data_IF_691229558822
#
_entry.id   IF_691229558822
#
_cell.length_a   1.000
_cell.length_b   1.000
_cell.length_c   1.000
_cell.angle_alpha   90.00
_cell.angle_beta   90.00
_cell.angle_gamma   90.00
#
_symmetry.space_group_name_H-M   'P 1'
#
loop_
_entity.id
_entity.type
_entity.pdbx_description
1 polymer ?
#
# COMPACT_ATOMS: atom_id res chain seq x y z
N UNK A 1 -28.05 -36.06 -8.38
CA UNK A 1 -28.11 -35.13 -7.39
C UNK A 1 -26.88 -34.12 -7.44
N UNK A 2 -27.20 -33.01 -7.80
CA UNK A 2 -26.13 -31.77 -8.03
C UNK A 2 -26.02 -31.29 -6.30
N UNK A 3 -25.02 -30.96 -6.13
CA UNK A 3 -24.44 -30.77 -4.69
C UNK A 3 -24.85 -29.22 -4.31
N UNK A 4 -25.71 -29.18 -3.22
CA UNK A 4 -26.09 -27.78 -2.78
C UNK A 4 -24.69 -26.35 -2.21
N UNK A 5 -25.28 -25.56 -2.32
CA UNK A 5 -24.89 -24.07 -2.05
C UNK A 5 -23.49 -23.67 -2.26
N UNK A 6 -23.43 -22.69 -3.70
CA UNK A 6 -22.58 -21.31 -3.65
C UNK A 6 -23.86 -20.43 -3.58
N UNK A 7 -23.28 -20.31 -1.97
CA UNK A 7 -24.26 -19.03 -1.25
C UNK A 7 -23.43 -17.76 -1.34
N UNK A 8 -22.08 -17.44 -1.11
CA UNK A 8 -21.51 -16.35 -1.12
C UNK A 8 -20.34 -16.40 -2.39
N UNK A 9 -20.67 -15.07 -3.12
CA UNK A 9 -20.18 -14.98 -4.12
C UNK A 9 -19.37 -13.71 -3.48
N UNK A 10 -17.92 -14.30 -3.57
CA UNK A 10 -16.71 -13.14 -2.68
C UNK A 10 -16.30 -12.41 -3.57
N UNK A 11 -16.54 -12.24 -5.03
CA UNK A 11 -15.26 -11.90 -6.12
C UNK A 11 -15.73 -10.50 -5.87
N UNK A 12 -14.96 -9.39 -5.83
CA UNK A 12 -15.34 -8.15 -6.10
C UNK A 12 -16.04 -7.61 -7.36
N UNK A 13 -17.46 -7.68 -7.11
CA UNK A 13 -18.15 -7.10 -8.33
C UNK A 13 -18.29 -6.19 -8.56
N UNK A 14 -18.14 -5.71 -10.00
CA UNK A 14 -18.64 -4.28 -10.39
C UNK A 14 -16.95 -3.97 -11.07
N UNK A 15 -17.36 -2.58 -11.66
CA UNK A 15 -15.61 -1.82 -12.93
C UNK A 15 -14.79 -2.00 -11.71
N UNK A 16 -13.24 -2.25 -11.63
CA UNK A 16 -12.53 -1.64 -11.28
C UNK A 16 -11.28 -0.93 -11.98
N UNK A 17 -10.28 -0.20 -10.62
CA UNK A 17 -9.08 0.59 -11.28
C UNK A 17 -8.40 0.01 -11.19
N UNK A 18 -7.32 -0.81 -12.24
CA UNK A 18 -6.23 -1.33 -12.07
C UNK A 18 -5.18 0.07 -11.83
N UNK A 19 -4.47 -0.29 -10.87
CA UNK A 19 -3.08 0.57 -10.98
C UNK A 19 -2.07 -0.54 -10.71
N UNK A 20 -1.00 -0.25 -11.47
CA UNK A 20 0.41 -1.12 -11.40
C UNK A 20 1.50 0.06 -11.09
N UNK A 21 2.60 -0.40 -10.07
CA UNK A 21 3.63 0.28 -9.67
C UNK A 21 4.69 -0.33 -10.49
N UNK A 22 5.51 0.57 -10.69
CA UNK A 22 6.85 0.06 -11.55
C UNK A 22 8.31 0.78 -11.01
N UNK A 23 9.16 -0.16 -10.56
CA UNK A 23 10.49 1.11 -10.40
C UNK A 23 10.92 0.94 -8.59
N UNK A 24 12.11 0.68 -8.34
CA UNK A 24 12.68 0.32 -7.34
C UNK A 24 13.03 1.51 -6.34
N UNK A 25 13.19 2.64 -7.43
CA UNK A 25 13.98 4.01 -5.91
C UNK A 25 12.81 4.96 -6.12
N UNK A 26 12.43 5.01 -6.94
CA UNK A 26 10.87 5.82 -7.75
C UNK A 26 10.33 5.16 -8.18
N UNK A 27 8.64 5.43 -7.89
CA UNK A 27 7.76 4.18 -8.56
C UNK A 27 6.97 5.21 -9.78
N UNK A 28 7.03 4.39 -10.86
CA UNK A 28 6.22 4.69 -12.06
C UNK A 28 4.40 4.20 -11.74
N UNK A 29 3.65 4.53 -11.95
CA UNK A 29 2.12 4.36 -11.23
C UNK A 29 1.32 4.47 -12.89
N UNK A 30 0.97 3.39 -13.44
CA UNK A 30 0.21 3.34 -14.39
C UNK A 30 -0.92 2.68 -14.13
N UNK A 31 -2.35 3.62 -14.64
CA UNK A 31 -4.04 3.20 -14.64
C UNK A 31 -3.67 2.11 -15.79
N UNK A 32 -4.48 1.01 -15.72
CA UNK A 32 -4.93 0.44 -16.69
C UNK A 32 -3.84 -0.37 -17.53
N UNK A 33 -2.49 -0.82 -16.76
CA UNK A 33 -1.74 -1.95 -17.39
C UNK A 33 -0.13 -0.85 -17.32
N UNK A 34 0.74 -2.10 -17.83
CA UNK A 34 2.32 -1.86 -17.14
C UNK A 34 2.51 -0.97 -18.46
N UNK A 35 3.43 0.32 -18.46
CA UNK A 35 3.76 1.04 -19.24
C UNK A 35 4.37 2.08 -18.77
N UNK A 36 5.97 2.47 -18.45
CA UNK A 36 5.92 3.74 -18.31
C UNK A 36 5.93 5.00 -18.98
N UNK A 37 5.83 4.84 -20.30
CA UNK A 37 5.66 6.16 -21.00
C UNK A 37 3.69 6.03 -20.86
N UNK A 38 2.77 5.53 -20.00
CA UNK A 38 1.60 5.89 -19.75
C UNK A 38 1.58 6.19 -17.96
N UNK A 39 3.00 6.28 -17.58
CA UNK A 39 2.35 6.66 -15.92
C UNK A 39 1.37 7.41 -15.76
N UNK A 40 0.50 7.59 -15.09
CA UNK A 40 -0.61 8.56 -14.45
C UNK A 40 0.10 9.13 -13.43
N UNK A 41 0.61 8.37 -12.33
CA UNK A 41 1.96 8.78 -10.98
C UNK A 41 2.95 8.78 -10.84
N UNK A 42 3.68 9.46 -10.20
CA UNK A 42 5.05 9.46 -9.99
C UNK A 42 5.06 9.31 -8.80
N UNK A 43 5.67 8.35 -7.78
CA UNK A 43 6.16 8.43 -6.24
C UNK A 43 7.23 8.40 -6.06
N UNK A 44 8.18 9.71 -5.54
CA UNK A 44 9.69 9.96 -5.34
C UNK A 44 9.59 10.03 -3.76
N UNK A 45 10.32 8.47 -3.42
CA UNK A 45 11.21 8.61 -2.59
C UNK A 45 12.20 9.84 -2.10
N UNK A 46 12.19 10.62 -0.71
CA UNK A 46 13.02 11.37 -0.37
C UNK A 46 14.17 10.92 0.09
N UNK A 47 15.57 11.11 0.48
CA UNK A 47 16.50 10.62 1.70
C UNK A 47 17.01 11.53 2.46
N UNK A 48 16.56 13.05 2.42
CA UNK A 48 17.10 13.90 3.12
C UNK A 48 16.09 15.15 2.88
N UNK A 49 15.62 15.46 3.83
CA UNK A 49 14.87 16.25 4.67
C UNK A 49 13.16 16.51 3.69
N UNK A 50 11.88 16.83 4.32
CA UNK A 50 10.52 16.96 3.90
C UNK A 50 9.92 15.37 4.21
N UNK A 51 8.88 15.11 3.41
CA UNK A 51 8.02 13.63 3.72
C UNK A 51 8.69 13.09 2.83
N UNK A 52 8.97 11.26 3.65
CA UNK A 52 9.35 10.64 3.29
C UNK A 52 9.51 10.15 1.11
N UNK A 53 8.39 9.93 1.53
CA UNK A 53 7.81 10.21 -0.01
C UNK A 53 6.68 11.01 -0.32
N UNK A 54 7.08 11.70 -1.66
CA UNK A 54 5.59 12.49 -2.46
C UNK A 54 5.23 11.90 -3.55
N UNK A 55 4.23 11.81 -3.63
CA UNK A 55 2.98 11.65 -5.01
C UNK A 55 2.86 12.71 -5.90
N UNK A 56 3.47 12.49 -7.17
CA UNK A 56 2.88 13.60 -8.12
C UNK A 56 2.13 13.06 -9.64
N UNK A 57 1.50 14.11 -9.92
CA UNK A 57 0.53 13.65 -11.39
C UNK A 57 1.74 13.50 -12.26
N UNK A 58 1.25 12.66 -13.18
CA UNK A 58 2.16 12.56 -14.64
C UNK A 58 2.85 11.51 -14.31
N UNK A 59 4.31 11.42 -15.10
CA UNK A 59 5.39 10.51 -15.41
C UNK A 59 6.64 10.96 -14.51
N UNK A 60 6.61 12.25 -13.75
CA UNK A 60 7.49 12.40 -13.30
C UNK A 60 7.44 13.37 -12.07
N UNK A 61 8.46 13.78 -11.05
CA UNK A 61 8.29 14.91 -10.05
C UNK A 61 7.78 15.93 -10.43
N UNK A 62 8.13 16.58 -11.98
CA UNK A 62 7.58 18.20 -12.17
C UNK A 62 6.02 17.88 -12.12
N UNK A 63 5.14 17.22 -12.23
CA UNK A 63 3.88 16.83 -12.32
C UNK A 63 3.43 17.66 -10.85
N UNK A 64 2.04 17.88 -10.75
CA UNK A 64 1.28 18.02 -9.74
C UNK A 64 1.96 17.62 -8.61
N UNK A 65 1.93 17.73 -7.29
CA UNK A 65 2.09 16.82 -6.04
C UNK A 65 0.53 16.77 -5.49
N UNK A 66 0.28 15.94 -5.33
CA UNK A 66 -1.46 14.91 -4.91
C UNK A 66 -1.33 14.09 -3.43
N UNK A 67 -0.17 14.09 -3.15
CA UNK A 67 -0.30 13.76 -2.19
C UNK A 67 1.56 13.53 -1.08
N UNK A 68 1.56 13.05 -0.16
CA UNK A 68 2.71 12.73 0.69
C UNK A 68 2.84 11.93 1.72
N UNK A 69 3.75 10.66 2.00
CA UNK A 69 3.66 9.96 3.33
C UNK A 69 5.28 10.12 3.64
N UNK A 70 4.69 10.06 4.95
CA UNK A 70 5.94 10.24 5.96
C UNK A 70 5.48 9.29 6.63
N UNK A 71 6.78 8.27 6.87
CA UNK A 71 7.31 6.87 7.32
C UNK A 71 8.25 6.69 8.32
N UNK A 72 7.36 5.98 9.28
CA UNK A 72 8.12 6.31 11.03
C UNK A 72 8.40 4.75 11.49
N UNK A 73 10.35 4.98 11.97
CA UNK A 73 10.24 3.85 12.53
C UNK A 73 10.02 3.38 13.28
N UNK A 74 9.36 3.38 14.46
CA UNK A 74 8.47 2.54 15.41
C UNK A 74 7.03 2.72 15.89
N UNK A 75 6.38 3.26 15.13
CA UNK A 75 4.99 3.25 14.96
C UNK A 75 4.42 4.89 13.65
N UNK A 76 3.29 3.68 13.16
CA UNK A 76 2.36 4.81 12.67
C UNK A 76 2.61 5.83 11.53
N UNK A 77 2.85 4.82 10.15
CA UNK A 77 3.30 5.87 9.05
C UNK A 77 2.23 7.40 9.15
N UNK A 78 2.55 8.00 8.48
CA UNK A 78 1.21 9.26 7.99
C UNK A 78 1.46 9.55 6.76
N UNK A 79 0.12 9.12 6.65
CA UNK A 79 -0.28 10.21 5.18
C UNK A 79 -1.10 11.45 4.75
N UNK A 80 -1.27 11.94 3.46
CA UNK A 80 -1.99 13.28 3.87
C UNK A 80 -2.18 13.49 1.86
N UNK A 81 -3.62 13.64 1.59
CA UNK A 81 -3.87 14.65 -0.05
C UNK A 81 -3.14 15.98 0.26
N UNK A 82 -3.44 16.39 -1.00
CA UNK A 82 -2.65 17.15 -1.17
C UNK A 82 -3.29 18.58 -0.25
N UNK A 83 -2.84 19.53 0.42
CA UNK A 83 -3.34 20.33 1.32
C UNK A 83 -4.72 19.90 2.81
N UNK A 84 -4.73 18.27 2.29
CA UNK A 84 -5.57 17.76 3.56
C UNK A 84 -4.71 17.39 4.64
N UNK A 85 -5.35 16.72 6.14
CA UNK A 85 -4.57 16.77 6.90
C UNK A 85 -4.18 15.41 6.86
N UNK A 86 -2.83 15.29 7.61
CA UNK A 86 -2.16 14.47 7.93
C UNK A 86 -3.30 13.42 8.64
N UNK A 87 -3.05 12.06 8.10
CA UNK A 87 -3.73 10.79 8.54
C UNK A 87 -2.90 9.73 8.79
N UNK A 88 -3.39 9.45 10.25
CA UNK A 88 -2.36 8.46 10.47
C UNK A 88 -2.71 6.93 10.53
N UNK A 89 -1.33 5.89 9.58
CA UNK A 89 -1.75 4.63 9.34
C UNK A 89 -1.10 3.76 10.54
N UNK A 90 -1.84 3.40 11.44
CA UNK A 90 -1.67 2.82 12.38
C UNK A 90 -1.44 0.96 12.03
N UNK A 91 -0.05 0.86 12.32
CA UNK A 91 0.04 -0.86 12.48
C UNK A 91 -0.91 -0.98 13.96
N UNK A 92 -2.15 -2.31 13.45
CA UNK A 92 -2.74 -2.86 14.71
C UNK A 92 -1.76 -3.36 15.38
N UNK A 93 -0.78 -4.36 15.59
CA UNK A 93 -0.19 -5.13 16.05
C UNK A 93 1.31 -5.35 15.53
N UNK A 94 1.99 -5.38 16.82
CA UNK A 94 3.63 -5.40 16.47
C UNK A 94 3.50 -7.10 16.53
N UNK A 95 2.78 -8.46 17.11
CA UNK A 95 3.11 -9.48 17.20
C UNK A 95 2.32 -9.94 16.41
N UNK A 96 0.67 -9.79 15.83
CA UNK A 96 -0.13 -10.28 15.48
C UNK A 96 0.04 -9.64 13.70
N UNK A 97 -0.55 -10.40 12.87
CA UNK A 97 -0.45 -10.33 11.11
C UNK A 97 -0.75 -9.33 10.83
N UNK A 98 0.19 -8.66 9.92
CA UNK A 98 -0.14 -7.39 9.13
C UNK A 98 -1.69 -7.16 8.68
N UNK A 99 -1.50 -5.83 10.20
CA UNK A 99 -2.74 -4.97 9.97
C UNK A 99 -2.51 -4.03 10.01
N UNK A 100 -3.19 -3.13 9.41
CA UNK A 100 -3.24 -1.33 9.03
C UNK A 100 -4.38 -0.72 9.07
N UNK A 101 -4.59 -0.12 9.98
CA UNK A 101 -6.06 0.92 9.88
C UNK A 101 -5.73 2.71 9.65
N UNK A 102 -6.68 3.12 8.89
CA UNK A 102 -6.47 4.66 8.93
C UNK A 102 -8.38 5.01 9.39
N UNK A 103 -8.18 6.25 9.52
CA UNK A 103 -9.65 6.93 9.36
C UNK A 103 -9.75 7.71 8.77
N UNK A 104 -10.43 8.16 7.57
CA UNK A 104 -11.05 9.40 6.34
C UNK A 104 -12.34 9.35 6.11
N UNK A 105 -12.81 10.52 6.14
CA UNK A 105 -13.63 11.37 5.98
C UNK A 105 -14.53 10.99 4.29
N UNK A 106 -15.09 10.36 4.36
CA UNK A 106 -15.25 10.29 3.29
C UNK A 106 -17.18 9.73 2.66
N UNK A 107 -17.32 9.57 1.57
CA UNK A 107 -19.19 9.73 0.95
C UNK A 107 -19.79 10.69 1.25
N UNK A 108 -20.73 10.95 0.74
CA UNK A 108 -21.74 11.90 0.68
C UNK A 108 -22.04 12.86 1.63
N UNK A 109 -22.21 12.06 3.02
CA UNK A 109 -22.47 12.81 4.49
C UNK A 109 -21.13 13.38 5.15
N UNK A 110 -20.06 12.31 4.32
CA UNK A 110 -18.22 13.29 5.04
C UNK A 110 -18.42 12.72 6.15
N UNK A 111 -18.40 11.12 6.55
CA UNK A 111 -18.18 10.54 7.98
C UNK A 111 -17.42 9.89 7.94
N UNK A 112 -16.53 9.96 9.21
CA UNK A 112 -15.28 9.72 9.86
C UNK A 112 -15.79 8.07 9.70
N UNK A 113 -15.11 7.51 8.29
CA UNK A 113 -14.53 6.19 8.56
C UNK A 113 -13.41 5.27 8.47
N UNK A 114 -13.49 4.46 9.72
CA UNK A 114 -12.30 3.60 9.77
C UNK A 114 -12.44 2.26 8.68
N UNK A 115 -10.67 2.50 8.09
CA UNK A 115 -10.35 1.42 7.05
C UNK A 115 -9.47 0.35 7.51
N UNK A 116 -9.69 -0.71 6.90
CA UNK A 116 -8.39 -1.43 7.51
C UNK A 116 -8.39 -2.59 6.76
N UNK A 117 -6.57 -2.05 6.35
CA UNK A 117 -5.76 -3.15 5.44
C UNK A 117 -5.59 -4.61 6.04
N UNK A 118 -5.86 -5.64 5.94
CA UNK A 118 -5.70 -6.60 6.62
C UNK A 118 -4.62 -7.63 5.24
N UNK A 119 -4.46 -8.87 5.86
CA UNK A 119 -4.18 -10.30 4.59
C UNK A 119 -5.94 -10.55 4.41
N UNK A 120 -4.91 -10.55 3.05
CA UNK A 120 -6.32 -11.40 2.29
C UNK A 120 -6.56 -12.49 3.05
N UNK A 121 -8.36 -12.96 3.59
CA UNK A 121 -8.50 -14.24 4.58
C UNK A 121 -9.34 -15.36 3.48
N UNK A 122 -9.70 -15.39 2.26
CA UNK A 122 -10.74 -15.67 1.29
C UNK A 122 -9.36 -15.30 0.09
N UNK A 123 -8.86 -16.83 -0.36
CA UNK A 123 -8.15 -16.78 -1.80
C UNK A 123 -9.54 -17.26 -2.72
N UNK A 124 -9.64 -16.12 -3.64
CA UNK A 124 -10.26 -16.42 -4.92
C UNK A 124 -9.77 -16.83 -5.67
N UNK A 125 -8.50 -15.80 -5.74
CA UNK A 125 -7.64 -15.78 -7.35
C UNK A 125 -6.25 -16.36 -7.07
N UNK A 126 -5.71 -17.09 -7.25
CA UNK A 126 -4.08 -17.48 -7.27
C UNK A 126 -3.40 -16.59 -7.50
N UNK A 127 -2.32 -16.31 -6.51
CA UNK A 127 -1.46 -15.35 -6.53
C UNK A 127 -1.22 -14.47 -6.54
N UNK A 128 -1.55 -13.41 -6.12
CA UNK A 128 -1.87 -12.38 -6.67
C UNK A 128 -1.82 -11.18 -5.14
N UNK A 129 -2.97 -11.05 -4.22
CA UNK A 129 -3.16 -10.35 -3.57
C UNK A 129 -2.55 -10.54 -1.62
N UNK A 130 -1.47 -9.80 -1.38
CA UNK A 130 -1.29 -9.96 0.05
C UNK A 130 -1.86 -9.15 1.35
N UNK A 131 -2.79 -7.86 0.65
CA UNK A 131 -3.72 -7.06 1.78
C UNK A 131 -4.92 -6.66 0.72
N UNK A 132 -5.69 -6.87 1.35
CA UNK A 132 -7.04 -6.27 1.46
C UNK A 132 -7.85 -5.00 2.14
N UNK A 133 -8.21 -4.05 1.61
CA UNK A 133 -8.92 -2.91 2.12
C UNK A 133 -10.24 -3.29 2.27
N UNK A 134 -10.88 -3.31 3.45
CA UNK A 134 -12.40 -3.51 4.06
C UNK A 134 -12.59 -1.96 5.28
N UNK A 135 -13.77 -1.13 4.84
CA UNK A 135 -14.37 -0.59 6.28
C UNK A 135 -14.71 -1.64 7.41
N UNK A 136 -14.09 -1.40 8.56
CA UNK A 136 -14.71 -1.66 10.43
C UNK A 136 -16.07 -1.90 10.22
N UNK A 137 -16.82 -1.19 9.38
CA UNK A 137 -18.26 -1.08 9.49
C UNK A 137 -18.61 -2.56 8.50
N UNK A 138 -17.97 -2.95 7.52
CA UNK A 138 -18.43 -3.84 6.61
C UNK A 138 -17.57 -4.26 6.05
N UNK A 139 -16.80 -5.40 6.95
CA UNK A 139 -15.49 -6.12 7.03
C UNK A 139 -15.97 -7.45 5.50
N UNK A 140 -16.97 -7.48 5.49
CA UNK A 140 -17.29 -8.43 4.26
C UNK A 140 -17.04 -8.01 2.81
N UNK A 141 -17.20 -6.33 2.86
CA UNK A 141 -17.01 -5.57 1.34
C UNK A 141 -15.52 -5.43 1.06
N UNK A 142 -14.87 -6.00 0.31
CA UNK A 142 -13.16 -5.21 -0.19
C UNK A 142 -13.95 -4.56 -1.05
N UNK A 143 -12.99 -3.42 -0.91
CA UNK A 143 -12.66 -2.21 -1.51
C UNK A 143 -11.64 -2.00 -2.17
N UNK A 144 -10.59 -2.45 -1.63
CA UNK A 144 -9.37 -2.36 -2.32
C UNK A 144 -8.33 -4.01 -2.08
N UNK A 145 -7.27 -4.21 -3.62
CA UNK A 145 -6.83 -5.36 -3.10
C UNK A 145 -5.18 -4.47 -3.42
N UNK A 146 -4.45 -5.04 -2.50
CA UNK A 146 -3.03 -4.65 -3.15
C UNK A 146 -2.14 -6.08 -2.97
N UNK A 147 -1.23 -6.15 -4.02
CA UNK A 147 -0.83 -7.33 -4.64
C UNK A 147 0.68 -7.16 -5.14
N UNK A 148 2.10 -8.03 -4.22
CA UNK A 148 3.03 -7.86 -5.02
C UNK A 148 2.96 -9.25 -5.72
N UNK A 149 4.24 -9.13 -6.75
CA UNK A 149 4.54 -10.51 -7.44
C UNK A 149 5.67 -10.85 -6.62
N UNK A 150 5.29 -12.26 -6.04
CA UNK A 150 6.08 -12.88 -5.14
C UNK A 150 7.78 -12.79 -5.02
N UNK A 151 7.81 -13.03 -3.64
CA UNK A 151 9.27 -13.06 -3.08
C UNK A 151 10.31 -11.76 -3.81
N UNK A 152 9.73 -10.82 -3.35
CA UNK A 152 10.99 -9.69 -3.72
C UNK A 152 11.36 -9.00 -5.03
N UNK A 153 10.73 -9.31 -6.15
CA UNK A 153 10.85 -8.43 -6.74
C UNK A 153 10.10 -7.42 -6.92
N UNK A 154 11.13 -6.32 -6.04
CA UNK A 154 10.68 -4.68 -5.67
C UNK A 154 10.44 -4.04 -6.51
N UNK A 155 9.76 -4.35 -7.83
CA UNK A 155 9.78 -3.83 -9.30
C UNK A 155 8.51 -3.58 -9.18
N UNK A 156 6.97 -4.40 -9.42
CA UNK A 156 6.18 -4.57 -9.72
C UNK A 156 4.96 -4.90 -8.36
N UNK A 157 3.99 -4.15 -8.05
CA UNK A 157 3.08 -4.06 -7.86
C UNK A 157 1.65 -3.78 -8.20
N UNK A 158 0.60 -4.42 -7.99
CA UNK A 158 -0.93 -4.31 -8.48
C UNK A 158 -2.29 -4.10 -7.29
N UNK A 159 -2.19 -3.12 -7.73
CA UNK A 159 -3.56 -2.49 -6.77
C UNK A 159 -4.67 -2.73 -7.59
N UNK A 160 -6.24 -3.02 -6.95
CA UNK A 160 -7.12 -2.84 -7.88
C UNK A 160 -8.22 -2.06 -6.58
N UNK A 161 -8.91 -1.34 -7.26
CA UNK A 161 -9.39 -0.40 -6.20
C UNK A 161 -11.14 -0.25 -7.36
N UNK A 162 -12.20 -0.42 -6.39
CA UNK A 162 -13.43 -0.61 -6.47
C UNK A 162 -13.84 0.65 -7.29
N UNK A 163 -14.45 0.73 -8.25
CA UNK A 163 -14.69 1.75 -9.40
C UNK A 163 -15.62 3.23 -8.78
N UNK A 164 -16.40 2.64 -8.19
CA UNK A 164 -17.57 3.47 -7.26
C UNK A 164 -16.98 4.25 -5.93
N UNK A 165 -16.07 4.06 -5.35
CA UNK A 165 -15.13 4.90 -3.89
C UNK A 165 -15.00 6.10 -4.24
N UNK A 166 -15.08 6.34 -5.54
CA UNK A 166 -15.10 8.08 -5.34
C UNK A 166 -13.23 8.70 -4.92
N UNK A 167 -13.18 9.93 -6.04
CA UNK A 167 -11.98 10.13 -6.08
C UNK A 167 -10.90 10.46 -4.88
N UNK A 168 -11.32 10.84 -3.59
CA UNK A 168 -10.84 11.28 -2.34
C UNK A 168 -10.35 9.94 -1.70
N UNK A 169 -11.34 8.79 -1.70
CA UNK A 169 -10.92 7.67 -1.06
C UNK A 169 -9.79 6.66 -1.67
N UNK A 170 -10.34 6.47 -3.50
CA UNK A 170 -8.93 6.60 -4.31
C UNK A 170 -7.32 6.82 -3.99
N UNK A 171 -7.48 8.54 -3.77
CA UNK A 171 -6.34 8.70 -3.02
C UNK A 171 -5.65 8.32 -2.18
N UNK A 172 -6.47 7.83 -0.98
CA UNK A 172 -5.95 7.47 0.30
C UNK A 172 -5.79 6.03 0.04
N UNK A 173 -6.56 5.37 -0.57
CA UNK A 173 -5.76 4.06 -1.25
C UNK A 173 -4.56 4.09 -1.80
N UNK A 174 -4.19 5.12 -2.33
CA UNK A 174 -2.90 5.15 -3.21
C UNK A 174 -2.00 5.59 -1.77
N UNK A 175 -2.30 6.20 -1.76
CA UNK A 175 -0.79 6.77 -0.54
C UNK A 175 -0.88 5.86 0.93
N UNK A 176 -1.44 5.28 1.11
CA UNK A 176 -1.55 4.18 2.30
C UNK A 176 -0.82 3.28 2.01
N UNK A 177 -1.04 2.58 0.43
CA UNK A 177 -0.17 1.67 0.17
C UNK A 177 1.55 1.67 0.07
N UNK A 178 1.26 3.24 -1.01
CA UNK A 178 2.93 3.72 -0.88
C UNK A 178 3.42 3.79 0.32
N UNK A 179 2.55 3.78 1.56
CA UNK A 179 3.17 3.51 3.07
C UNK A 179 4.06 2.51 3.42
N UNK A 180 2.85 1.25 3.25
CA UNK A 180 3.19 0.50 3.47
C UNK A 180 4.02 -0.31 2.11
N UNK A 181 4.32 -0.27 1.44
CA UNK A 181 5.65 -0.16 0.03
C UNK A 181 6.91 -0.21 0.73
N UNK A 182 7.00 1.08 1.09
CA UNK A 182 8.01 1.88 0.97
C UNK A 182 8.21 1.53 2.82
N UNK A 183 7.36 1.62 3.74
CA UNK A 183 7.66 0.95 5.04
C UNK A 183 8.12 -0.69 4.94
N UNK A 184 7.80 -1.12 4.32
CA UNK A 184 8.43 -3.04 4.25
C UNK A 184 10.33 -2.47 3.43
N UNK A 185 10.42 -1.58 2.69
CA UNK A 185 11.12 -1.65 1.55
C UNK A 185 12.37 -1.05 3.04
N UNK A 186 12.06 -0.37 3.59
CA UNK A 186 12.78 0.35 4.54
C UNK A 186 13.27 -0.31 5.82
N UNK A 187 12.68 -1.48 6.09
CA UNK A 187 12.68 -2.54 7.00
C UNK A 187 13.58 -3.69 6.67
N UNK A 188 13.76 -4.20 5.25
CA UNK A 188 14.80 -4.68 4.55
C UNK A 188 15.55 -4.42 4.78
N UNK A 189 15.68 -2.97 4.79
CA UNK A 189 17.66 -2.42 4.42
C UNK A 189 17.96 -2.52 5.58
N UNK A 190 17.52 -2.24 6.73
CA UNK A 190 17.98 -2.35 8.30
C UNK A 190 18.40 -3.96 8.59
N UNK A 191 17.42 -4.70 8.18
CA UNK A 191 17.77 -6.34 8.37
C UNK A 191 18.83 -6.39 7.83
N UNK A 192 19.22 -6.09 6.54
CA UNK A 192 20.33 -6.69 6.07
C UNK A 192 21.54 -5.86 6.66
N UNK A 193 21.72 -4.48 6.93
CA UNK A 193 23.22 -4.09 7.41
C UNK A 193 22.86 -4.52 8.72
N UNK A 194 22.23 -5.63 9.34
CA UNK A 194 22.00 -5.92 10.42
C UNK A 194 23.32 -7.81 10.75
N UNK A 195 23.30 -8.03 9.62
CA UNK A 195 23.77 -9.04 8.78
C UNK A 195 24.80 -9.05 8.53
N UNK A 196 25.90 -7.94 8.54
CA UNK A 196 27.11 -8.06 7.65
C UNK A 196 27.90 -7.55 9.24
N UNK A 197 27.57 -7.34 10.15
CA UNK A 197 28.60 -6.37 11.86
C UNK A 197 29.11 -8.04 12.44
N UNK A 198 28.77 -8.60 12.22
CA UNK A 198 29.58 -10.48 12.69
C UNK A 198 30.68 -11.28 11.88
N UNK A 199 31.71 -10.85 11.80
CA UNK A 199 32.95 -11.38 11.38
C UNK A 199 34.27 -10.89 11.26
N UNK A 200 34.66 -10.06 12.65
CA UNK A 200 35.74 -9.96 13.33
C UNK A 200 36.14 -10.19 14.22
N UNK A 201 36.81 -10.61 15.53
CA UNK A 201 38.24 -11.61 14.79
C UNK A 201 37.74 -12.36 15.86
N UNK A 202 38.84 -13.96 15.73
CA UNK A 202 39.25 -15.04 16.36
C UNK A 202 40.84 -14.85 16.59
N UNK A 203 40.88 -15.20 17.74
CA UNK A 203 42.73 -15.51 18.05
C UNK A 203 42.78 -14.99 19.70
N UNK A 204 43.03 -15.33 20.49
CA UNK A 204 44.03 -16.08 21.33
C UNK A 204 45.17 -15.20 22.14
N UNK A 205 45.39 -15.78 23.37
CA UNK A 205 46.33 -16.95 23.60
C UNK A 205 47.34 -16.47 25.00
N UNK A 206 47.51 -16.87 26.02
CA UNK A 206 48.43 -16.47 27.07
C UNK A 206 47.88 -15.64 28.55
#
# INVERSE_FOLDING_TARGET
MPSPSSKYDTSIVGPMKLLTFFGNKSMDISENGPGKARASYYAKRHTFGGPSVSLHAGSNKSGLLLGEVELHSYSSDEVRPRNGPWTVVKRASIWSHAEYSFSFRCGPDQEDMTFIWRRVQTRTFRLMGDMELVAAARPDEVLAEYATSGMMSASQAVVKIRAELGPELDMMVLLTILSLHYSAKSRQHTAAAGAGGGAAAGGGGC
#
